data_IF_084629206208
#
_entry.id   IF_084629206208
#
_cell.length_a   1.000
_cell.length_b   1.000
_cell.length_c   1.000
_cell.angle_alpha   90.00
_cell.angle_beta   90.00
_cell.angle_gamma   90.00
#
_symmetry.space_group_name_H-M   'P 1'
#
loop_
_entity.id
_entity.type
_entity.pdbx_description
1 polymer ?
#
# COMPACT_ATOMS: atom_id res chain seq x y z
N UNK A 1 -0.99 -1.44 -3.66
CA UNK A 1 0.40 -0.59 -2.75
C UNK A 1 1.39 -0.12 -3.25
N UNK A 2 1.86 -0.65 -4.57
CA UNK A 2 2.78 0.00 -4.82
C UNK A 2 2.86 1.76 -5.17
N UNK A 3 1.92 2.39 -5.29
CA UNK A 3 1.88 3.64 -5.74
C UNK A 3 2.33 4.41 -5.21
N UNK A 4 2.91 4.45 -4.29
CA UNK A 4 4.28 5.15 -3.50
C UNK A 4 5.05 4.85 -2.88
N UNK A 5 6.05 3.58 -3.68
CA UNK A 5 7.15 2.70 -3.30
C UNK A 5 7.84 4.13 -3.33
N UNK A 6 8.30 5.19 -4.25
CA UNK A 6 8.81 6.08 -4.25
C UNK A 6 9.69 6.81 -2.69
N UNK A 7 8.18 7.05 -1.77
CA UNK A 7 8.18 7.11 -0.03
C UNK A 7 8.61 6.67 0.53
N UNK A 8 9.03 5.19 0.05
CA UNK A 8 9.45 4.40 1.20
C UNK A 8 10.58 3.62 1.29
N UNK A 9 11.43 3.70 -0.07
CA UNK A 9 12.54 3.21 -0.70
C UNK A 9 13.31 3.99 -0.94
N UNK A 10 14.58 4.21 -0.47
CA UNK A 10 15.42 5.00 -0.84
C UNK A 10 15.94 4.75 -2.31
N UNK A 11 16.31 5.80 -3.08
CA UNK A 11 16.33 4.70 -4.51
C UNK A 11 17.97 4.30 -4.39
N UNK A 12 19.00 4.32 -3.18
CA UNK A 12 20.43 4.21 -3.52
C UNK A 12 20.36 2.92 -2.65
N UNK A 13 19.25 1.74 -2.02
CA UNK A 13 19.34 0.51 -1.55
C UNK A 13 19.83 -0.01 -2.15
N UNK A 14 20.65 -1.07 -1.85
CA UNK A 14 21.17 -2.42 -2.36
C UNK A 14 19.97 -3.56 -2.37
N UNK A 15 19.52 -3.40 -0.94
CA UNK A 15 18.61 -4.61 -1.22
C UNK A 15 17.33 -3.74 -0.56
N UNK A 16 16.32 -4.52 -0.59
CA UNK A 16 14.71 -4.43 -0.66
C UNK A 16 13.88 -5.81 -0.01
N UNK A 17 13.23 -5.51 1.20
CA UNK A 17 12.16 -6.35 1.76
C UNK A 17 11.04 -5.98 1.64
N UNK A 18 10.19 -6.68 0.92
CA UNK A 18 8.82 -6.46 0.63
C UNK A 18 7.79 -7.43 1.11
N UNK A 19 7.32 -7.01 2.30
CA UNK A 19 6.16 -8.03 3.08
C UNK A 19 5.49 -6.90 3.19
N UNK A 20 3.89 -8.31 2.36
CA UNK A 20 3.00 -7.52 2.65
C UNK A 20 1.36 -9.01 2.79
N UNK A 21 2.18 -9.95 2.94
CA UNK A 21 1.41 -11.01 3.15
C UNK A 21 0.83 -11.09 3.97
N UNK A 22 0.55 -10.67 4.82
CA UNK A 22 -0.55 -10.28 5.86
C UNK A 22 -1.11 -9.30 5.81
N UNK A 23 -0.79 -8.22 5.12
CA UNK A 23 -1.50 -6.84 4.95
C UNK A 23 -2.77 -6.81 4.01
N UNK A 24 -2.40 -7.66 2.88
CA UNK A 24 -2.88 -7.64 1.50
C UNK A 24 -4.46 -8.17 1.59
N UNK A 25 -5.16 -8.32 2.71
CA UNK A 25 -6.41 -9.33 2.80
C UNK A 25 -6.32 -10.69 2.03
N UNK A 26 -6.68 -11.38 3.00
CA UNK A 26 -6.91 -12.93 2.38
C UNK A 26 -8.27 -13.03 1.33
N UNK A 27 -7.93 -12.68 0.29
CA UNK A 27 -8.90 -13.31 -1.00
C UNK A 27 -9.40 -14.53 -1.13
N UNK A 28 -10.73 -14.99 -1.33
CA UNK A 28 -10.79 -16.22 -1.29
C UNK A 28 -10.66 -17.08 -2.12
N UNK A 29 -9.73 -16.55 -3.32
CA UNK A 29 -8.95 -17.47 -4.85
C UNK A 29 -7.70 -18.07 -3.68
N UNK A 30 -6.99 -17.21 -2.53
CA UNK A 30 -5.99 -18.05 -2.20
C UNK A 30 -6.47 -18.39 -0.71
N UNK A 31 -7.25 -18.54 0.19
CA UNK A 31 -8.25 -19.58 0.70
C UNK A 31 -8.28 -21.25 0.31
N UNK A 32 -9.45 -20.47 -0.79
CA UNK A 32 -10.11 -22.07 -1.34
C UNK A 32 -8.46 -22.64 -2.71
N UNK A 33 -7.41 -22.14 -2.53
CA UNK A 33 -6.24 -22.30 -3.20
C UNK A 33 -5.54 -23.71 -2.57
N UNK A 34 -5.47 -24.62 -3.53
CA UNK A 34 -5.78 -26.50 -2.80
C UNK A 34 -4.03 -26.51 -2.96
N UNK A 35 -2.97 -25.55 -3.33
CA UNK A 35 -1.69 -25.43 -3.22
C UNK A 35 -1.70 -24.72 -1.62
N UNK A 36 -2.25 -23.28 -1.59
CA UNK A 36 -1.89 -23.20 -0.24
C UNK A 36 -3.04 -23.78 1.01
N UNK A 37 -3.52 -24.50 1.14
CA UNK A 37 -4.16 -25.27 1.49
C UNK A 37 -2.83 -26.85 1.86
N UNK A 38 -2.49 -27.10 0.63
CA UNK A 38 -1.25 -28.10 0.98
C UNK A 38 -0.09 -27.44 2.15
N UNK A 39 0.33 -26.44 1.68
CA UNK A 39 1.65 -26.06 2.11
C UNK A 39 0.92 -25.86 3.34
N UNK A 40 0.17 -25.18 3.99
CA UNK A 40 -1.01 -25.13 5.27
C UNK A 40 -0.86 -26.48 6.35
N UNK A 41 -1.14 -27.53 5.76
CA UNK A 41 -1.31 -29.43 5.87
C UNK A 41 0.35 -29.36 6.43
N UNK A 42 1.29 -29.00 5.66
CA UNK A 42 2.83 -29.36 5.77
C UNK A 42 3.78 -28.54 7.10
N UNK A 43 2.99 -27.04 6.63
CA UNK A 43 3.70 -25.84 8.37
C UNK A 43 2.86 -27.06 9.11
N UNK A 44 1.96 -27.00 9.73
CA UNK A 44 0.83 -27.73 10.82
C UNK A 44 1.52 -29.20 10.94
N UNK A 45 1.80 -29.77 9.46
CA UNK A 45 2.64 -31.39 10.08
C UNK A 45 4.17 -30.45 10.96
N UNK A 46 5.25 -30.00 10.38
CA UNK A 46 6.34 -29.64 10.37
C UNK A 46 6.06 -29.00 12.37
N UNK A 47 5.49 -28.14 12.37
CA UNK A 47 4.84 -27.81 13.93
C UNK A 47 4.46 -28.52 14.63
N UNK A 48 3.91 -30.26 14.28
CA UNK A 48 3.89 -31.33 14.95
C UNK A 48 4.90 -32.03 15.38
N UNK A 49 5.72 -32.38 14.78
CA UNK A 49 7.16 -32.19 15.56
C UNK A 49 7.47 -32.31 16.55
N UNK A 50 8.12 -32.91 17.87
CA UNK A 50 8.55 -32.70 18.64
C UNK A 50 9.37 -31.32 19.46
N UNK A 51 9.39 -30.50 18.40
CA UNK A 51 10.09 -29.35 18.61
C UNK A 51 9.10 -28.39 19.04
N UNK A 52 8.71 -28.33 20.23
CA UNK A 52 7.75 -27.20 20.72
C UNK A 52 7.93 -25.88 20.01
N UNK A 53 7.44 -25.21 18.76
CA UNK A 53 6.92 -24.11 18.38
C UNK A 53 5.72 -23.58 19.07
N UNK A 54 6.02 -22.76 20.24
CA UNK A 54 4.56 -22.10 21.36
C UNK A 54 4.33 -20.90 19.95
N UNK A 55 3.10 -21.25 19.46
CA UNK A 55 3.04 -20.10 18.81
C UNK A 55 2.43 -19.13 19.81
N UNK A 56 2.06 -18.90 20.71
CA UNK A 56 1.58 -17.99 21.95
C UNK A 56 3.02 -17.06 21.78
N UNK A 57 4.28 -18.08 21.99
CA UNK A 57 5.11 -17.29 22.43
C UNK A 57 5.79 -16.75 21.58
N UNK A 58 5.56 -16.89 20.09
CA UNK A 58 6.05 -16.21 18.80
C UNK A 58 5.51 -15.55 18.19
N UNK A 59 3.97 -15.51 18.44
CA UNK A 59 3.05 -14.01 18.35
C UNK A 59 1.69 -13.96 18.95
N UNK A 60 1.61 -12.59 19.22
CA UNK A 60 0.68 -12.54 19.87
C UNK A 60 -0.76 -11.42 18.63
N UNK A 61 -1.95 -12.21 19.05
CA UNK A 61 -2.62 -12.28 17.48
C UNK A 61 -1.74 -12.61 16.35
N UNK A 62 -1.51 -11.29 15.45
CA UNK A 62 -1.02 -11.15 14.31
C UNK A 62 0.71 -10.51 13.88
N UNK A 63 0.30 -10.19 15.09
CA UNK A 63 2.31 -9.98 15.34
C UNK A 63 2.80 -10.01 15.83
N UNK A 64 4.13 -10.47 15.24
CA UNK A 64 5.46 -11.35 15.84
C UNK A 64 5.63 -10.98 17.16
N UNK A 65 5.86 -11.30 18.38
CA UNK A 65 6.69 -11.13 19.46
C UNK A 65 7.84 -10.69 19.38
N UNK A 66 8.76 -10.24 20.63
CA UNK A 66 9.97 -10.86 19.93
C UNK A 66 11.10 -11.67 19.84
N UNK A 67 10.17 -13.08 20.60
CA UNK A 67 10.85 -14.38 19.59
C UNK A 67 10.33 -14.62 18.46
N UNK A 68 9.29 -14.01 17.74
CA UNK A 68 8.90 -14.13 16.42
C UNK A 68 9.62 -13.31 15.61
N UNK A 69 10.04 -11.99 15.94
CA UNK A 69 10.99 -11.47 15.25
C UNK A 69 12.12 -11.91 14.94
N UNK A 70 12.92 -12.67 16.16
CA UNK A 70 14.50 -13.15 16.50
C UNK A 70 13.94 -14.40 15.25
N UNK A 71 13.11 -15.41 15.27
CA UNK A 71 13.20 -16.33 14.25
C UNK A 71 12.84 -16.03 12.85
N UNK A 72 12.04 -14.85 12.19
CA UNK A 72 11.73 -14.34 11.15
C UNK A 72 13.19 -13.81 10.30
N UNK A 73 13.96 -12.63 12.03
CA UNK A 73 15.39 -12.75 11.32
C UNK A 73 15.99 -13.33 10.91
N UNK A 74 16.74 -14.83 11.75
CA UNK A 74 17.36 -15.78 11.60
C UNK A 74 16.98 -16.78 10.25
N UNK A 75 15.06 -16.52 9.96
CA UNK A 75 14.69 -17.12 8.42
C UNK A 75 15.75 -16.31 7.36
N UNK A 76 15.26 -15.12 7.15
CA UNK A 76 16.35 -13.80 6.45
C UNK A 76 17.71 -13.90 6.43
N UNK A 77 18.35 -14.44 7.30
CA UNK A 77 19.90 -14.27 7.41
C UNK A 77 20.01 -15.89 6.92
N UNK A 78 19.51 -16.55 7.01
CA UNK A 78 19.97 -17.80 6.31
C UNK A 78 19.63 -18.04 5.12
N UNK A 79 18.56 -17.61 4.74
CA UNK A 79 18.85 -17.70 3.10
C UNK A 79 19.75 -16.81 2.67
N UNK A 80 19.88 -15.55 3.20
CA UNK A 80 20.98 -14.94 2.73
C UNK A 80 22.61 -15.58 2.44
N UNK A 81 22.54 -16.21 3.90
CA UNK A 81 24.18 -16.85 4.00
C UNK A 81 23.71 -18.06 2.44
N UNK A 82 23.22 -18.74 2.26
CA UNK A 82 22.56 -19.71 1.50
C UNK A 82 23.03 -19.03 0.16
N UNK A 83 22.16 -17.86 -0.33
CA UNK A 83 22.75 -17.28 -1.57
C UNK A 83 24.02 -16.54 -1.18
N UNK A 84 24.25 -16.57 -1.10
CA UNK A 84 25.71 -15.94 -0.76
C UNK A 84 27.07 -16.81 -1.16
N UNK A 85 26.34 -18.12 -0.29
CA UNK A 85 27.48 -19.35 -0.36
C UNK A 85 27.52 -19.72 -1.97
N UNK A 86 26.31 -19.70 -2.43
CA UNK A 86 25.89 -20.10 -3.58
C UNK A 86 26.35 -19.43 -4.66
N UNK A 87 26.48 -17.86 -4.54
CA UNK A 87 27.11 -17.58 -5.34
C UNK A 87 29.00 -17.38 -5.63
N UNK A 88 29.27 -17.34 -4.64
CA UNK A 88 31.02 -17.99 -4.07
C UNK A 88 30.68 -19.73 -5.04
N UNK A 89 30.12 -20.54 -4.78
CA UNK A 89 30.13 -21.74 -5.15
C UNK A 89 30.07 -21.84 -6.33
N UNK A 90 28.91 -21.26 -6.87
CA UNK A 90 28.16 -20.68 -8.45
C UNK A 90 28.60 -19.42 -8.74
N UNK A 91 29.78 -19.11 -9.38
CA UNK A 91 29.81 -18.06 -9.57
C UNK A 91 28.88 -17.22 -10.99
N UNK A 92 28.02 -16.77 -10.81
CA UNK A 92 27.19 -15.87 -11.61
C UNK A 92 27.97 -15.54 -12.72
N UNK A 93 27.93 -16.44 -14.04
CA UNK A 93 28.82 -16.61 -15.18
C UNK A 93 28.77 -14.83 -15.37
N UNK A 94 30.23 -13.87 -14.76
CA UNK A 94 30.00 -12.26 -15.95
C UNK A 94 29.44 -12.67 -17.19
N UNK A 95 28.87 -11.12 -17.81
CA UNK A 95 28.78 -11.45 -18.95
C UNK A 95 30.45 -11.31 -20.30
N UNK A 96 31.51 -11.27 -19.27
CA UNK A 96 32.93 -11.54 -19.82
C UNK A 96 33.37 -12.84 -19.89
N UNK A 97 32.57 -13.76 -19.42
CA UNK A 97 32.88 -15.01 -19.04
C UNK A 97 31.73 -16.14 -20.34
N UNK A 98 30.53 -15.54 -20.36
CA UNK A 98 29.71 -15.69 -22.08
C UNK A 98 30.20 -15.41 -22.56
N UNK A 99 30.67 -14.34 -22.93
CA UNK A 99 31.23 -13.82 -24.18
C UNK A 99 32.66 -14.44 -24.98
N UNK A 100 32.98 -15.18 -24.34
CA UNK A 100 34.61 -16.17 -24.55
C UNK A 100 33.93 -17.78 -25.08
N UNK A 101 33.01 -18.05 -24.69
CA UNK A 101 32.38 -19.09 -25.19
C UNK A 101 31.63 -18.99 -27.03
N UNK A 102 32.00 -17.97 -27.73
CA UNK A 102 31.71 -18.17 -28.69
C UNK A 102 30.27 -17.95 -29.54
N UNK A 103 29.53 -18.15 -28.41
CA UNK A 103 27.95 -17.71 -28.77
C UNK A 103 27.72 -16.18 -28.48
N UNK A 104 27.10 -15.25 -29.53
CA UNK A 104 27.10 -13.90 -29.34
C UNK A 104 25.75 -13.74 -28.11
N UNK A 105 26.50 -12.88 -27.07
CA UNK A 105 25.81 -12.60 -25.85
C UNK A 105 24.23 -11.94 -26.81
N UNK A 106 23.46 -12.97 -26.41
CA UNK A 106 21.85 -12.46 -26.52
C UNK A 106 21.57 -11.32 -25.42
N UNK A 107 20.76 -10.70 -26.00
CA UNK A 107 20.85 -9.17 -24.77
C UNK A 107 20.35 -9.40 -23.78
N UNK A 108 20.06 -10.96 -23.27
CA UNK A 108 19.65 -11.05 -21.63
C UNK A 108 20.41 -10.63 -21.12
N UNK A 109 22.44 -11.04 -21.19
CA UNK A 109 23.37 -10.57 -20.29
C UNK A 109 23.36 -9.48 -19.86
N UNK A 110 23.18 -8.01 -20.53
CA UNK A 110 23.42 -7.02 -19.44
C UNK A 110 22.98 -6.48 -18.38
N UNK A 111 22.43 -7.38 -17.70
CA UNK A 111 22.01 -7.13 -16.23
C UNK A 111 20.72 -6.68 -16.04
N UNK A 112 20.24 -5.75 -16.96
CA UNK A 112 18.81 -5.55 -17.35
C UNK A 112 18.31 -6.33 -18.33
N UNK A 113 17.98 -7.98 -17.44
CA UNK A 113 16.57 -8.78 -18.08
C UNK A 113 15.51 -8.03 -18.43
N UNK A 114 15.52 -7.43 -19.62
CA UNK A 114 13.81 -7.04 -19.49
C UNK A 114 12.99 -7.29 -18.84
N UNK A 115 12.07 -6.73 -18.13
CA UNK A 115 11.22 -7.41 -17.27
C UNK A 115 10.59 -7.91 -18.18
N UNK A 116 10.33 -9.24 -17.91
CA UNK A 116 9.09 -9.97 -18.39
C UNK A 116 7.59 -9.54 -18.34
N UNK A 117 7.08 -8.95 -19.80
CA UNK A 117 5.33 -8.88 -19.21
C UNK A 117 4.88 -9.41 -18.19
N UNK A 118 3.72 -8.33 -17.43
CA UNK A 118 3.13 -9.00 -16.13
C UNK A 118 2.74 -10.16 -16.37
N UNK A 119 2.75 -10.90 -15.05
CA UNK A 119 2.05 -12.28 -15.39
C UNK A 119 0.80 -12.43 -15.28
N UNK A 120 0.04 -10.80 -14.95
CA UNK A 120 -1.83 -10.38 -15.24
C UNK A 120 -1.87 -9.66 -16.53
N UNK A 121 -2.08 -10.05 -17.50
CA UNK A 121 -2.59 -9.29 -18.41
C UNK A 121 -2.88 -7.68 -18.32
N UNK A 122 -2.11 -7.02 -18.57
CA UNK A 122 -2.94 -5.42 -18.38
C UNK A 122 -2.29 -5.13 -16.88
N UNK A 123 -1.77 -5.70 -16.08
CA UNK A 123 -0.81 -5.58 -14.78
C UNK A 123 0.15 -4.98 -14.83
N UNK A 124 0.58 -3.67 -15.07
CA UNK A 124 2.17 -2.93 -15.33
C UNK A 124 2.02 -1.96 -14.14
N UNK A 125 3.24 -1.25 -13.24
CA UNK A 125 2.96 -0.48 -12.89
C UNK A 125 2.61 0.67 -13.68
N UNK A 126 1.95 1.52 -12.70
CA UNK A 126 1.97 2.89 -12.71
C UNK A 126 2.95 3.48 -13.33
N UNK A 127 2.57 4.17 -14.36
CA UNK A 127 4.67 4.98 -14.86
C UNK A 127 4.37 6.10 -14.53
N UNK A 128 3.55 6.73 -13.55
CA UNK A 128 3.00 7.78 -13.07
C UNK A 128 2.15 8.79 -12.16
N UNK A 129 2.95 7.29 -10.96
CA UNK A 129 1.84 7.51 -9.77
C UNK A 129 2.38 8.71 -8.77
N UNK A 130 1.14 10.20 -8.21
CA UNK A 130 1.47 10.85 -7.67
C UNK A 130 1.06 10.54 -6.35
N UNK A 131 2.24 10.78 -4.89
CA UNK A 131 1.74 10.58 -4.05
C UNK A 131 2.07 11.32 -2.58
N UNK A 132 1.00 11.98 -2.76
CA UNK A 132 0.92 13.29 -1.12
C UNK A 132 0.45 12.90 -0.07
N UNK A 133 1.32 12.74 0.63
CA UNK A 133 0.98 12.68 2.11
C UNK A 133 1.89 13.71 3.30
N UNK A 134 1.30 13.56 4.44
CA UNK A 134 2.25 15.11 5.07
C UNK A 134 2.28 16.28 4.24
N UNK A 135 3.55 16.99 4.31
CA UNK A 135 3.38 18.57 3.88
C UNK A 135 3.00 18.09 2.27
N UNK A 136 3.31 17.58 1.54
CA UNK A 136 2.90 17.67 -0.07
C UNK A 136 1.76 17.74 0.20
N UNK A 137 0.90 16.67 0.75
CA UNK A 137 -0.81 16.68 0.60
C UNK A 137 -1.23 18.24 1.47
N UNK A 138 -0.62 18.73 2.08
CA UNK A 138 -1.11 20.39 2.40
C UNK A 138 -1.07 21.08 1.44
N UNK A 139 0.22 21.17 0.28
CA UNK A 139 -0.11 21.77 -0.52
C UNK A 139 -0.86 21.93 -1.42
N UNK A 140 -1.46 20.55 -1.65
CA UNK A 140 -2.42 19.99 -2.76
C UNK A 140 -3.87 20.60 -2.26
N UNK A 141 -4.31 21.30 -0.75
CA UNK A 141 -5.59 21.51 -0.45
C UNK A 141 -5.77 22.59 -0.35
N UNK A 142 -6.58 23.60 -1.82
CA UNK A 142 -6.63 24.70 -2.10
C UNK A 142 -7.31 25.36 -0.82
N UNK A 143 -8.98 24.98 -0.35
CA UNK A 143 -9.73 25.63 0.47
C UNK A 143 -9.94 24.64 1.69
N UNK A 144 -10.37 25.15 2.70
CA UNK A 144 -10.95 24.75 3.98
C UNK A 144 -11.91 25.38 4.12
N UNK A 145 -13.51 24.66 5.28
CA UNK A 145 -14.01 25.01 6.16
C UNK A 145 -14.55 23.95 7.01
N UNK A 146 -14.10 24.40 8.52
CA UNK A 146 -14.37 23.65 9.51
C UNK A 146 -13.32 22.52 9.73
N UNK A 147 -12.09 22.31 8.73
CA UNK A 147 -11.58 21.27 8.67
C UNK A 147 -9.72 21.80 9.53
N UNK A 148 -9.30 21.10 10.47
CA UNK A 148 -7.99 21.42 10.70
C UNK A 148 -6.77 20.61 10.50
N UNK A 149 -5.29 21.28 9.90
CA UNK A 149 -4.53 20.38 10.03
C UNK A 149 -3.74 19.79 10.80
N UNK A 150 -3.88 18.98 11.36
CA UNK A 150 -3.39 18.38 12.90
C UNK A 150 -1.86 17.22 12.46
N UNK A 151 -1.42 17.57 13.35
CA UNK A 151 -0.24 16.40 13.78
C UNK A 151 -0.74 15.56 14.68
N UNK A 152 -1.07 14.48 15.10
CA UNK A 152 -1.03 13.58 15.90
C UNK A 152 0.06 12.29 16.32
N UNK A 153 1.27 12.65 15.57
CA UNK A 153 2.24 11.80 15.83
C UNK A 153 2.80 12.57 17.11
N UNK A 154 3.67 11.74 18.33
CA UNK A 154 3.94 11.61 19.15
C UNK A 154 5.40 12.04 19.84
N UNK A 155 6.28 11.86 18.65
CA UNK A 155 7.15 12.51 18.13
C UNK A 155 7.76 13.02 16.97
N UNK A 156 8.83 13.92 16.74
CA UNK A 156 9.54 14.29 15.31
C UNK A 156 9.75 13.02 14.43
N UNK A 157 9.83 11.75 14.51
CA UNK A 157 10.00 10.67 13.93
C UNK A 157 8.91 10.39 13.55
N UNK A 158 7.49 10.25 13.96
CA UNK A 158 6.45 9.23 14.19
C UNK A 158 5.65 10.41 13.75
N UNK A 159 5.54 11.53 13.00
CA UNK A 159 4.66 12.53 12.63
C UNK A 159 3.19 12.10 11.86
N UNK A 160 1.89 12.25 12.31
CA UNK A 160 0.94 11.82 11.76
C UNK A 160 0.11 12.81 11.09
N UNK A 161 0.90 13.58 10.40
CA UNK A 161 -0.06 14.74 9.61
C UNK A 161 -1.43 14.21 9.32
N UNK A 162 -2.42 15.31 8.89
CA UNK A 162 -3.68 15.04 8.38
C UNK A 162 -4.47 16.26 8.34
N UNK A 163 -5.78 16.50 7.58
CA UNK A 163 -7.04 17.45 7.76
C UNK A 163 -7.76 16.58 9.15
N UNK A 164 -8.37 16.98 10.06
CA UNK A 164 -9.66 16.61 10.59
C UNK A 164 -10.38 17.69 10.66
N UNK A 165 -11.72 16.94 10.41
CA UNK A 165 -13.17 17.60 11.23
C UNK A 165 -14.04 16.88 11.76
N UNK A 166 -14.49 17.27 12.76
CA UNK A 166 -15.77 16.39 13.77
C UNK A 166 -17.07 17.51 13.65
N UNK A 167 -16.75 18.15 12.26
CA UNK A 167 -18.25 19.21 12.08
C UNK A 167 -18.84 18.37 11.09
N UNK A 168 -20.31 18.37 11.28
CA UNK A 168 -21.38 18.03 9.90
C UNK A 168 -21.30 18.94 9.07
N UNK A 169 -21.34 18.85 7.49
CA UNK A 169 -21.16 19.96 6.77
C UNK A 169 -19.98 20.42 6.40
N UNK A 170 -18.58 20.39 6.96
CA UNK A 170 -17.44 20.82 6.82
C UNK A 170 -16.83 20.05 5.39
N UNK A 171 -16.12 20.77 5.12
CA UNK A 171 -15.65 20.44 3.51
C UNK A 171 -14.49 21.11 3.45
N UNK A 172 -13.54 20.23 2.43
CA UNK A 172 -12.12 20.73 1.85
C UNK A 172 -11.80 20.30 0.74
N UNK A 173 -11.60 21.34 -0.47
CA UNK A 173 -11.32 21.23 -1.81
C UNK A 173 -9.54 20.77 -1.94
N UNK A 174 -9.46 19.43 -2.53
CA UNK A 174 -8.22 18.89 -3.03
C UNK A 174 -7.63 19.31 -4.60
N UNK A 175 -6.93 20.10 -5.01
CA UNK A 175 -6.52 19.94 -6.06
C UNK A 175 -5.38 19.26 -6.42
N UNK A 176 -5.54 18.63 -7.51
CA UNK A 176 -4.21 17.27 -8.18
C UNK A 176 -4.87 17.26 -9.42
N UNK A 177 -3.66 17.24 -10.58
CA UNK A 177 -3.36 16.73 -11.53
C UNK A 177 -3.63 15.11 -11.96
N UNK A 178 -4.70 14.67 -12.37
CA UNK A 178 -5.16 13.33 -12.70
C UNK A 178 -4.67 12.80 -14.20
N UNK A 179 -4.16 13.89 -14.79
CA UNK A 179 -3.07 13.57 -15.93
C UNK A 179 -2.06 12.36 -16.19
N UNK A 180 -2.55 11.34 -17.11
CA UNK A 180 -1.19 10.15 -17.25
C UNK A 180 -1.12 10.23 -18.93
N UNK A 181 0.15 10.10 -18.91
CA UNK A 181 1.09 9.69 -20.35
C UNK A 181 -0.12 9.14 -21.48
N UNK A 182 -1.02 8.59 -21.13
CA UNK A 182 -2.01 7.54 -22.08
C UNK A 182 -2.91 7.15 -21.19
N UNK A 183 -4.14 6.80 -21.58
CA UNK A 183 -5.33 7.53 -22.73
C UNK A 183 -5.51 9.28 -23.05
N UNK A 184 -4.75 9.99 -22.06
CA UNK A 184 -4.87 11.14 -22.24
C UNK A 184 -5.79 11.92 -21.04
N UNK A 185 -6.48 13.21 -21.47
CA UNK A 185 -7.44 13.85 -20.85
C UNK A 185 -8.83 13.32 -21.08
N UNK A 186 -9.85 12.97 -19.71
CA UNK A 186 -10.93 12.68 -20.03
C UNK A 186 -11.03 11.05 -20.00
N UNK A 187 -10.19 10.22 -19.93
CA UNK A 187 -10.02 8.89 -19.54
C UNK A 187 -9.89 8.27 -18.22
N UNK A 188 -10.82 6.97 -18.02
CA UNK A 188 -10.39 6.82 -16.50
C UNK A 188 -9.27 6.85 -16.24
N UNK A 189 -9.02 6.82 -14.41
CA UNK A 189 -8.23 7.07 -13.48
C UNK A 189 -8.98 6.08 -12.62
N UNK A 190 -7.84 6.15 -11.62
CA UNK A 190 -8.11 5.88 -9.96
C UNK A 190 -7.64 6.59 -9.30
N UNK A 191 -8.27 7.06 -8.32
CA UNK A 191 -7.68 7.97 -6.96
C UNK A 191 -7.61 7.44 -6.15
N UNK A 192 -6.92 7.43 -4.87
CA UNK A 192 -6.63 6.91 -3.99
C UNK A 192 -6.76 7.87 -2.41
N UNK A 193 -8.11 7.70 -2.03
CA UNK A 193 -7.88 8.83 -0.86
C UNK A 193 -7.53 8.52 0.27
N UNK A 194 -6.49 8.58 0.78
CA UNK A 194 -6.59 7.87 2.52
C UNK A 194 -7.34 8.92 3.82
N UNK A 195 -7.91 7.88 4.41
CA UNK A 195 -8.19 8.29 5.33
C UNK A 195 -7.91 7.46 7.00
N UNK A 196 -8.12 7.84 7.90
CA UNK A 196 -8.19 7.26 9.04
C UNK A 196 -9.39 6.37 9.12
N UNK A 197 -9.97 4.98 9.55
CA UNK A 197 -10.45 3.86 9.70
C UNK A 197 -10.69 3.84 11.56
N UNK A 198 -11.42 3.64 12.61
CA UNK A 198 -11.12 3.39 13.79
C UNK A 198 -12.78 2.76 14.21
N UNK A 199 -12.45 2.24 15.79
CA UNK A 199 -13.89 1.83 16.24
C UNK A 199 -14.73 2.46 17.10
N UNK A 200 -14.05 3.90 17.14
CA UNK A 200 -15.13 4.67 17.79
C UNK A 200 -14.67 6.51 17.02
N UNK A 201 -15.78 7.36 17.87
CA UNK A 201 -15.65 8.53 17.07
C UNK A 201 -15.69 8.63 15.66
N UNK A 202 -15.52 7.90 15.12
CA UNK A 202 -15.55 8.23 13.52
C UNK A 202 -16.40 8.37 12.94
N UNK A 203 -17.09 8.97 11.65
CA UNK A 203 -17.78 9.78 11.30
C UNK A 203 -17.98 9.37 9.57
N UNK A 204 -18.89 9.78 9.05
CA UNK A 204 -18.86 9.54 7.66
C UNK A 204 -18.55 10.57 6.87
N UNK A 205 -17.97 10.68 5.36
CA UNK A 205 -17.32 11.57 4.78
C UNK A 205 -18.21 11.65 2.85
N UNK A 206 -18.54 12.64 2.41
CA UNK A 206 -18.38 11.89 1.08
C UNK A 206 -17.30 12.41 0.90
N UNK A 207 -17.24 11.79 -0.47
CA UNK A 207 -16.03 11.94 -1.44
C UNK A 207 -16.84 12.28 -3.20
N UNK A 208 -16.67 13.76 -3.66
CA UNK A 208 -16.75 14.11 -4.81
C UNK A 208 -15.95 14.67 -5.89
N UNK A 209 -15.97 14.78 -7.11
CA UNK A 209 -15.72 15.53 -7.93
C UNK A 209 -16.31 16.72 -8.37
N UNK A 210 -15.44 18.35 -8.05
CA UNK A 210 -16.45 19.29 -7.88
C UNK A 210 -16.16 19.85 -8.94
N UNK A 211 -14.69 19.70 -9.62
CA UNK A 211 -14.37 21.17 -10.91
C UNK A 211 -13.37 19.84 -11.83
N UNK A 212 -13.63 20.07 -13.05
CA UNK A 212 -12.46 19.65 -14.17
C UNK A 212 -12.15 18.21 -14.27
N UNK A 213 -12.78 17.46 -13.57
CA UNK A 213 -13.01 16.17 -13.64
C UNK A 213 -14.06 15.45 -13.18
N UNK A 214 -14.47 14.22 -13.71
CA UNK A 214 -15.51 13.73 -13.17
C UNK A 214 -15.62 11.70 -12.54
N UNK A 215 -16.54 12.19 -11.38
CA UNK A 215 -16.69 10.37 -10.92
C UNK A 215 -18.16 10.59 -9.62
N UNK A 216 -18.44 9.57 -10.01
CA UNK A 216 -19.36 9.40 -8.61
C UNK A 216 -19.23 9.47 -7.40
N UNK A 217 -20.00 10.21 -6.91
CA UNK A 217 -19.62 10.29 -5.62
C UNK A 217 -19.76 9.31 -4.62
N UNK A 218 -18.44 8.93 -3.35
CA UNK A 218 -18.27 8.08 -2.62
C UNK A 218 -18.55 8.71 -1.46
N UNK A 219 -19.52 7.30 -0.85
CA UNK A 219 -19.62 8.18 0.68
C UNK A 219 -19.24 6.86 1.65
N UNK A 220 -17.89 7.49 2.59
CA UNK A 220 -17.24 6.07 3.01
C UNK A 220 -17.71 6.61 4.76
N UNK A 221 -18.03 5.50 5.56
CA UNK A 221 -18.02 5.26 6.31
C UNK A 221 -16.38 5.18 7.53
N UNK A 222 -16.05 5.88 8.11
CA UNK A 222 -14.87 5.49 8.77
C UNK A 222 -14.98 4.92 9.95
N UNK A 223 -15.62 4.22 10.49
CA UNK A 223 -16.37 3.55 11.43
C UNK A 223 -16.06 2.18 11.65
N UNK A 224 -15.14 1.45 12.18
CA UNK A 224 -14.93 -0.18 12.03
C UNK A 224 -15.46 -0.70 13.59
N UNK A 225 -16.28 -0.99 13.94
CA UNK A 225 -16.88 -1.78 15.03
C UNK A 225 -16.28 -2.87 15.43
N UNK A 226 -16.16 -3.84 14.32
CA UNK A 226 -15.29 -5.34 14.37
C UNK A 226 -14.04 -5.15 14.30
N UNK A 227 -13.20 -3.90 14.50
CA UNK A 227 -11.62 -3.56 15.04
C UNK A 227 -11.02 -2.66 15.53
N UNK A 228 -10.65 -3.28 17.07
CA UNK A 228 -10.26 -2.46 18.38
C UNK A 228 -9.06 -1.70 18.35
N UNK A 229 -8.73 -1.42 16.50
CA UNK A 229 -7.47 -0.40 15.94
C UNK A 229 -7.49 0.64 15.18
N UNK A 230 -7.24 1.48 15.52
CA UNK A 230 -6.96 2.22 14.31
C UNK A 230 -6.45 2.31 13.31
N UNK A 231 -6.80 2.54 11.92
CA UNK A 231 -5.60 2.27 10.60
C UNK A 231 -6.18 3.25 10.02
N UNK A 232 -5.19 3.47 8.83
CA UNK A 232 -5.53 4.15 7.62
C UNK A 232 -5.94 3.23 6.81
N UNK A 233 -6.59 4.00 5.86
CA UNK A 233 -7.23 3.35 4.63
C UNK A 233 -7.42 4.25 3.29
N UNK A 234 -7.89 3.04 2.44
CA UNK A 234 -7.72 3.92 1.12
C UNK A 234 -9.05 3.77 0.09
N UNK A 235 -9.70 4.31 0.07
CA UNK A 235 -10.67 4.82 -0.58
C UNK A 235 -10.65 4.64 -2.21
N UNK A 236 -11.15 4.39 -3.08
CA UNK A 236 -10.87 4.10 -4.36
C UNK A 236 -12.14 5.20 -5.09
N UNK A 237 -11.66 5.99 -5.85
CA UNK A 237 -12.21 7.27 -6.66
C UNK A 237 -11.95 6.87 -7.82
N UNK A 238 -13.40 6.55 -9.01
CA UNK A 238 -12.93 6.16 -10.74
C UNK A 238 -13.10 7.65 -10.95
N UNK A 239 -12.56 8.38 -11.36
CA UNK A 239 -12.75 9.77 -12.01
C UNK A 239 -12.05 9.38 -13.47
N UNK A 240 -12.18 10.77 -13.85
CA UNK A 240 -11.55 10.75 -15.53
C UNK A 240 -10.42 11.70 -15.24
N UNK A 241 -9.28 11.94 -16.21
CA UNK A 241 -8.21 12.71 -16.46
C UNK A 241 -8.31 14.03 -16.86
N UNK A 242 -7.68 14.81 -15.65
CA UNK A 242 -7.62 15.78 -16.23
C UNK A 242 -6.55 17.33 -15.54
N UNK A 243 -6.33 17.83 -16.07
CA UNK A 243 -4.86 18.75 -15.55
C UNK A 243 -5.16 19.42 -14.46
N UNK A 244 -6.35 19.55 -14.15
CA UNK A 244 -6.61 20.15 -12.47
C UNK A 244 -8.02 19.07 -12.26
N UNK A 245 -8.02 18.66 -11.56
CA UNK A 245 -9.48 17.60 -11.02
C UNK A 245 -9.28 18.31 -9.51
N UNK A 246 -10.49 18.84 -9.31
CA UNK A 246 -10.68 19.29 -7.60
C UNK A 246 -11.98 18.36 -7.42
N UNK A 247 -11.30 17.84 -6.16
CA UNK A 247 -12.24 16.77 -5.27
C UNK A 247 -12.78 17.31 -4.00
N UNK A 248 -13.48 16.89 -3.20
CA UNK A 248 -14.42 17.90 -2.37
C UNK A 248 -14.45 16.85 -1.31
N UNK A 249 -14.23 16.96 0.34
CA UNK A 249 -14.62 16.08 1.18
C UNK A 249 -15.57 16.34 2.01
N UNK A 250 -16.72 16.26 2.27
CA UNK A 250 -17.37 16.75 3.38
C UNK A 250 -17.75 15.66 4.45
N UNK A 251 -18.08 16.31 5.20
CA UNK A 251 -18.44 15.55 6.44
C UNK A 251 -20.12 15.46 6.47
N UNK A 252 -20.53 14.20 6.82
CA UNK A 252 -22.21 13.82 6.87
C UNK A 252 -22.20 14.22 8.06
N UNK A 253 -24.01 14.46 7.82
CA UNK A 253 -24.71 14.60 9.40
C UNK A 253 -24.71 12.98 9.49
N UNK A 254 -24.70 12.31 8.59
CA UNK A 254 -25.18 11.02 9.08
C UNK A 254 -23.60 10.09 9.69
N UNK A 255 -24.14 9.38 10.75
CA UNK A 255 -22.85 8.64 11.55
C UNK A 255 -23.41 7.19 11.67
N UNK A 256 -22.49 6.03 11.72
CA UNK A 256 -22.66 5.12 12.19
C UNK A 256 -21.88 4.82 13.72
N UNK A 257 -21.31 5.36 14.70
CA UNK A 257 -20.50 5.87 15.70
C UNK A 257 -21.35 6.39 16.58
N UNK A 258 -22.18 7.28 15.89
CA UNK A 258 -22.74 8.60 16.68
C UNK A 258 -21.96 9.76 17.14
N UNK A 259 -20.76 9.85 16.33
CA UNK A 259 -19.91 10.67 16.45
C UNK A 259 -19.45 11.23 14.56
N UNK A 260 -18.82 12.04 14.41
CA UNK A 260 -18.32 12.92 12.80
C UNK A 260 -17.06 13.24 12.61
N UNK A 261 -16.35 12.54 13.89
CA UNK A 261 -14.88 12.78 13.61
C UNK A 261 -14.37 12.12 12.34
N UNK A 262 -13.72 13.04 11.16
CA UNK A 262 -13.05 12.29 9.73
C UNK A 262 -11.57 12.82 9.63
N UNK A 263 -11.04 12.04 9.48
CA UNK A 263 -9.34 12.51 8.81
C UNK A 263 -8.92 12.22 7.52
N UNK A 264 -8.14 12.67 7.04
CA UNK A 264 -7.65 12.53 5.53
C UNK A 264 -6.32 12.94 5.77
N UNK A 265 -5.53 11.81 5.25
CA UNK A 265 -3.92 11.48 5.58
C UNK A 265 -3.00 11.96 4.01
N UNK A 266 -4.15 11.81 3.24
CA UNK A 266 -3.60 11.82 1.76
C UNK A 266 -4.19 11.62 0.14
N UNK A 267 -3.47 11.76 -0.43
CA UNK A 267 -4.06 11.82 -1.83
C UNK A 267 -2.74 11.40 -2.61
N UNK A 268 -3.62 10.00 -3.59
CA UNK A 268 -2.80 9.13 -4.35
C UNK A 268 -3.85 9.21 -5.47
N UNK A 269 -2.77 9.49 -6.70
CA UNK A 269 -3.26 8.64 -8.09
C UNK A 269 -2.81 8.18 -9.00
N UNK A 270 -3.07 7.15 -9.53
CA UNK A 270 -2.10 5.91 -10.56
C UNK A 270 -3.35 5.44 -11.15
N UNK A 271 -2.16 5.48 -12.11
CA UNK A 271 -2.76 4.18 -13.66
C UNK A 271 -3.49 2.84 -13.16
N UNK A 272 -4.88 2.43 -12.98
CA UNK A 272 -5.33 1.76 -12.70
C UNK A 272 -5.42 1.15 -14.20
N UNK A 273 -5.29 0.23 -14.81
CA UNK A 273 -5.83 0.04 -16.43
C UNK A 273 -7.02 -0.86 -16.32
N UNK A 274 -8.08 -0.04 -16.28
CA UNK A 274 -9.67 -0.42 -15.97
C UNK A 274 -9.49 -1.60 -16.70
N UNK A 275 -9.64 -3.12 -16.88
CA UNK A 275 -10.14 -3.79 -17.01
C UNK A 275 -11.59 -4.54 -16.19
N UNK A 276 -12.99 -4.43 -16.96
CA UNK A 276 -14.13 -4.35 -16.53
C UNK A 276 -14.27 -5.48 -15.77
N UNK A 277 -13.86 -5.79 -14.95
CA UNK A 277 -14.13 -6.62 -13.62
C UNK A 277 -14.70 -6.53 -12.57
N UNK A 278 -15.96 -6.23 -12.67
CA UNK A 278 -16.47 -5.64 -11.17
C UNK A 278 -15.88 -6.80 -9.17
N UNK A 279 -14.76 -5.92 -9.26
CA UNK A 279 -14.54 -6.90 -7.63
C UNK A 279 -14.78 -5.87 -6.70
N UNK A 280 -15.35 -5.18 -6.43
CA UNK A 280 -15.79 -4.89 -5.02
C UNK A 280 -15.02 -5.41 -3.51
N UNK A 281 -13.59 -5.55 -4.24
CA UNK A 281 -12.96 -5.65 -2.95
C UNK A 281 -12.87 -4.64 -1.89
N UNK A 282 -13.37 -4.74 -0.63
CA UNK A 282 -12.37 -3.88 0.53
C UNK A 282 -10.91 -3.89 0.32
N UNK A 283 -10.04 -2.89 -0.18
CA UNK A 283 -8.86 -2.94 0.03
C UNK A 283 -8.59 -2.16 1.54
N UNK A 284 -8.43 -3.36 2.59
CA UNK A 284 -7.80 -2.70 3.65
C UNK A 284 -5.87 -2.96 3.30
N UNK A 285 -6.13 -1.73 3.32
CA UNK A 285 -4.45 -1.26 2.84
C UNK A 285 -3.30 -1.24 4.52
N UNK A 286 -3.20 -1.94 4.77
CA UNK A 286 -1.86 -1.64 5.81
C UNK A 286 -1.15 -1.06 5.09
N UNK A 287 -1.01 0.59 5.33
CA UNK A 287 -0.39 1.98 4.39
C UNK A 287 0.64 1.84 6.05
N UNK A 288 1.79 0.81 6.01
CA UNK A 288 3.31 0.93 6.51
C UNK A 288 3.11 2.75 6.20
N UNK A 289 3.12 3.62 5.99
CA UNK A 289 4.45 4.47 6.46
C UNK A 289 4.70 4.51 7.45
N UNK A 290 5.74 3.99 7.66
CA UNK A 290 6.41 2.94 9.36
C UNK A 290 7.10 2.11 8.55
N UNK A 291 8.09 2.47 7.54
CA UNK A 291 9.24 2.26 7.51
C UNK A 291 9.95 1.71 8.79
N UNK A 292 9.81 0.68 9.34
CA UNK A 292 10.55 0.14 10.02
C UNK A 292 12.28 -0.13 9.85
N UNK A 293 12.62 1.19 9.77
CA UNK A 293 13.62 1.45 9.40
C UNK A 293 15.32 0.67 10.89
N UNK A 294 14.87 -0.88 10.70
CA UNK A 294 15.88 -1.34 11.57
C UNK A 294 17.33 -0.41 11.77
N UNK A 295 17.66 -0.12 12.50
CA UNK A 295 18.91 0.40 12.22
C UNK A 295 19.38 -0.28 13.55
N UNK A 296 20.48 -1.70 12.67
CA UNK A 296 21.45 -2.03 13.36
C UNK A 296 22.53 -1.24 14.06
N UNK A 297 22.87 -1.26 15.17
CA UNK A 297 23.59 -0.36 15.89
C UNK A 297 24.42 -1.74 17.04
#
# INVERSE_FOLDING_TARGET
MAVCLNLGVDPDVDLVFVEYNVNDHFHNVVTNNPTVRDMERLVRRILSLPVRFSWRETFQDHHPSQLGHEILSELAIHLFQEAAIDAVLRPVATPAVVATAGNPPTAEYTGQRRLRGPMYPGNYAPTGAVCATGATFKEHVQEVQGWLWVNEGLTEARQKWGYISDVPGSWLLINMSTLLPSPGPGAPVQVLLTYLGSYEHMGMAIVECVWGCACSPVVVDAHLPGERVSQTYMVPINSTQSETCMMGVTVLNDTSSGEHKFKVRAGVHGRGRGRGGGVGGRVGVGVGVGAWAWAWA
#
